data_IF_947168118787
#
_entry.id   IF_947168118787
#
_cell.length_a   1.000
_cell.length_b   1.000
_cell.length_c   1.000
_cell.angle_alpha   90.00
_cell.angle_beta   90.00
_cell.angle_gamma   90.00
#
_symmetry.space_group_name_H-M   'P 1'
#
loop_
_entity.id
_entity.type
_entity.pdbx_description
1 polymer ?
#
# COMPACT_ATOMS: atom_id res chain seq x y z
N UNK A 1 26.10 1.25 15.92
CA UNK A 1 25.76 -0.50 15.20
C UNK A 1 25.38 0.39 13.54
N UNK A 2 26.14 -0.02 12.48
CA UNK A 2 26.43 0.28 11.56
C UNK A 2 25.60 -0.41 10.90
N UNK A 3 24.73 0.94 9.69
CA UNK A 3 23.54 0.77 9.14
C UNK A 3 24.57 0.35 7.89
N UNK A 4 25.07 -0.85 7.18
CA UNK A 4 25.57 -1.21 6.57
C UNK A 4 25.18 -1.13 5.19
N UNK A 5 26.07 -0.29 4.29
CA UNK A 5 26.16 -0.10 2.93
C UNK A 5 26.01 -1.18 1.40
N UNK A 6 24.70 -2.70 2.17
CA UNK A 6 24.45 -3.29 1.28
C UNK A 6 23.32 -2.38 0.36
N UNK A 7 23.55 -2.03 -0.81
CA UNK A 7 23.18 -1.62 -2.18
C UNK A 7 21.87 -2.56 -2.06
N UNK A 8 20.91 -2.59 -1.69
CA UNK A 8 19.46 -3.47 -1.69
C UNK A 8 19.37 -4.09 -3.39
N UNK A 9 19.27 -4.91 -3.39
CA UNK A 9 19.01 -5.31 -4.83
C UNK A 9 17.64 -5.64 -4.93
N UNK A 10 17.45 -5.28 -6.05
CA UNK A 10 15.79 -5.79 -6.33
C UNK A 10 15.11 -6.74 -6.37
N UNK A 11 15.41 -7.88 -5.87
CA UNK A 11 15.35 -9.19 -5.04
C UNK A 11 15.29 -8.84 -3.46
N UNK A 12 15.50 -8.55 -2.84
CA UNK A 12 15.31 -8.02 -1.76
C UNK A 12 14.22 -7.15 -1.50
N UNK A 13 14.37 -6.25 -2.42
CA UNK A 13 12.64 -5.21 -1.96
C UNK A 13 11.57 -5.60 -2.52
N UNK A 14 11.35 -6.77 -3.40
CA UNK A 14 10.44 -7.67 -3.99
C UNK A 14 9.96 -8.65 -2.54
N UNK A 15 10.90 -9.44 -1.85
CA UNK A 15 10.82 -10.17 -0.80
C UNK A 15 10.14 -8.95 0.18
N UNK A 16 10.81 -7.73 0.37
CA UNK A 16 10.25 -6.89 1.89
C UNK A 16 8.82 -6.61 1.63
N UNK A 17 8.48 -5.90 0.17
CA UNK A 17 7.50 -5.86 -0.47
C UNK A 17 6.52 -6.93 0.16
N UNK A 18 7.03 -8.09 -0.25
CA UNK A 18 5.96 -9.07 -0.34
C UNK A 18 5.14 -8.79 1.46
N UNK A 19 6.62 -9.35 2.37
CA UNK A 19 6.52 -9.39 3.40
C UNK A 19 5.71 -8.37 4.42
N UNK A 20 6.01 -7.28 4.26
CA UNK A 20 4.93 -5.72 4.57
C UNK A 20 4.28 -6.09 3.78
N UNK A 21 3.77 -6.27 2.66
CA UNK A 21 2.12 -6.45 1.88
C UNK A 21 1.19 -7.38 3.01
N UNK A 22 2.09 -8.49 3.19
CA UNK A 22 1.13 -9.87 3.85
C UNK A 22 1.00 -8.81 5.17
N UNK A 23 1.91 -8.31 6.07
CA UNK A 23 1.48 -7.83 7.25
C UNK A 23 0.60 -6.55 7.25
N UNK A 24 0.64 -5.98 6.01
CA UNK A 24 -0.51 -4.84 5.75
C UNK A 24 -2.22 -5.29 5.63
N UNK A 25 -1.76 -6.27 4.76
CA UNK A 25 -3.20 -7.03 4.43
C UNK A 25 -3.85 -7.31 5.83
N UNK A 26 -3.35 -8.13 6.83
CA UNK A 26 -3.93 -9.10 8.02
C UNK A 26 -4.57 -7.18 9.02
N UNK A 27 -3.31 -6.20 8.80
CA UNK A 27 -3.85 -5.22 9.31
C UNK A 27 -5.14 -4.15 8.98
N UNK A 28 -4.92 -4.39 7.62
CA UNK A 28 -6.29 -4.12 7.41
C UNK A 28 -8.00 -4.52 7.57
N UNK A 29 -7.38 -5.59 7.49
CA UNK A 29 -9.02 -6.90 7.86
C UNK A 29 -9.38 -6.35 8.86
N UNK A 30 -7.99 -6.27 10.43
CA UNK A 30 -8.93 -5.90 11.31
C UNK A 30 -9.48 -4.56 11.59
N UNK A 31 -8.71 -3.48 10.56
CA UNK A 31 -9.53 -2.15 10.47
C UNK A 31 -11.06 -2.17 10.21
N UNK A 32 -10.77 -2.89 9.09
CA UNK A 32 -12.26 -3.27 8.68
C UNK A 32 -13.56 -3.86 9.38
N UNK A 33 -13.28 -4.91 10.37
CA UNK A 33 -13.62 -5.68 11.18
C UNK A 33 -13.99 -4.62 12.40
N UNK A 34 -13.41 -3.91 12.79
CA UNK A 34 -13.58 -2.70 13.85
C UNK A 34 -14.64 -1.69 13.66
N UNK A 35 -14.29 -1.85 11.94
CA UNK A 35 -15.59 -0.22 11.73
C UNK A 35 -16.76 -1.12 11.31
N UNK A 36 -17.01 -2.19 11.08
CA UNK A 36 -18.13 -2.88 10.53
C UNK A 36 -18.72 -3.65 11.69
N UNK A 37 -18.38 -3.44 12.66
CA UNK A 37 -18.61 -3.72 14.44
C UNK A 37 -19.54 -2.25 14.86
N UNK A 38 -19.52 -1.42 14.31
CA UNK A 38 -19.92 -0.30 14.56
C UNK A 38 -19.01 0.00 15.68
N UNK A 39 -17.85 -0.22 16.66
CA UNK A 39 -17.66 0.23 17.78
C UNK A 39 -16.76 1.49 17.35
N UNK A 40 -16.34 2.23 16.04
CA UNK A 40 -15.78 2.54 15.42
C UNK A 40 -16.73 3.65 14.27
N UNK A 41 -17.45 3.95 15.22
CA UNK A 41 -18.56 4.87 14.76
C UNK A 41 -18.21 6.64 14.41
N UNK A 42 -16.98 6.89 15.30
CA UNK A 42 -16.74 7.96 15.57
C UNK A 42 -15.43 8.18 14.03
N UNK A 43 -14.93 6.89 13.94
CA UNK A 43 -14.05 6.78 13.02
C UNK A 43 -13.83 6.68 10.79
N UNK A 44 -15.62 7.19 10.76
CA UNK A 44 -15.61 6.99 10.07
C UNK A 44 -15.25 8.03 8.89
N UNK A 45 -15.49 9.09 9.28
CA UNK A 45 -14.55 10.07 9.07
C UNK A 45 -12.83 10.36 8.46
N UNK A 46 -12.09 9.51 9.31
CA UNK A 46 -10.99 8.71 9.06
C UNK A 46 -11.20 7.73 7.97
N UNK A 47 -11.83 6.66 7.83
CA UNK A 47 -12.15 6.28 6.90
C UNK A 47 -12.22 5.93 5.60
N UNK A 48 -13.36 7.56 5.77
CA UNK A 48 -13.29 8.04 4.40
C UNK A 48 -11.92 8.74 3.43
N UNK A 49 -11.39 9.57 4.44
CA UNK A 49 -10.11 9.86 4.11
C UNK A 49 -9.48 8.53 3.87
N UNK A 50 -9.05 7.62 3.95
CA UNK A 50 -8.46 6.54 4.17
C UNK A 50 -8.56 5.42 2.53
N UNK A 51 -10.00 5.85 2.51
CA UNK A 51 -10.55 5.32 1.19
C UNK A 51 -10.13 6.17 -0.28
N UNK A 52 -10.00 7.37 0.29
CA UNK A 52 -9.98 8.27 -0.82
C UNK A 52 -8.25 8.26 -0.99
N UNK A 53 -7.70 8.30 -0.03
CA UNK A 53 -5.78 8.05 -0.40
C UNK A 53 -5.87 6.59 -0.85
N UNK A 54 -6.37 5.61 -0.54
CA UNK A 54 -6.41 4.59 -1.75
C UNK A 54 -6.59 4.64 -2.88
N UNK A 55 -7.98 5.16 -3.40
CA UNK A 55 -8.14 5.91 -4.29
C UNK A 55 -7.08 6.57 -5.62
N UNK A 56 -6.93 7.29 -4.61
CA UNK A 56 -5.60 8.09 -5.24
C UNK A 56 -4.11 7.34 -5.45
N UNK A 57 -4.07 6.56 -4.68
CA UNK A 57 -2.75 6.07 -4.93
C UNK A 57 -3.19 4.69 -6.04
N UNK A 58 -4.43 4.43 -5.95
CA UNK A 58 -4.57 3.47 -7.20
C UNK A 58 -4.21 4.18 -8.41
N UNK A 59 -5.05 5.04 -8.45
CA UNK A 59 -5.07 5.97 -9.79
C UNK A 59 -4.02 6.21 -10.23
N UNK A 60 -2.83 7.23 -9.39
CA UNK A 60 -1.39 7.30 -9.96
C UNK A 60 -0.62 5.95 -10.10
N UNK A 61 -1.01 4.87 -9.69
CA UNK A 61 -0.20 4.00 -10.04
C UNK A 61 -0.80 3.01 -11.52
N UNK A 62 -2.06 3.15 -12.12
CA UNK A 62 -2.57 2.61 -12.64
C UNK A 62 -2.00 3.81 -14.11
N UNK A 63 -1.41 4.64 -14.18
CA UNK A 63 -1.40 6.03 -14.86
C UNK A 63 0.21 5.79 -14.94
N UNK A 64 1.16 5.35 -13.83
CA UNK A 64 2.29 5.09 -13.96
C UNK A 64 2.33 4.14 -14.81
N UNK A 65 1.75 2.91 -14.81
CA UNK A 65 1.79 1.39 -15.03
C UNK A 65 1.76 1.66 -16.59
N UNK A 66 0.73 2.56 -16.80
CA UNK A 66 0.08 2.62 -18.48
C UNK A 66 1.26 3.65 -19.36
N UNK A 67 1.95 4.28 -18.39
CA UNK A 67 3.06 5.55 -18.86
C UNK A 67 4.21 4.55 -19.13
N UNK A 68 4.64 3.69 -18.46
CA UNK A 68 5.47 2.82 -18.52
C UNK A 68 5.77 1.93 -19.64
N UNK A 69 4.09 1.20 -19.96
CA UNK A 69 4.11 0.43 -20.67
C UNK A 69 3.85 1.11 -22.05
N UNK A 70 3.43 2.12 -22.46
CA UNK A 70 3.67 2.85 -23.25
C UNK A 70 4.86 3.11 -24.28
N UNK A 71 6.05 3.83 -23.05
CA UNK A 71 7.04 3.83 -23.54
C UNK A 71 8.35 2.70 -23.76
N UNK A 72 7.93 1.54 -22.86
CA UNK A 72 8.91 0.19 -24.05
C UNK A 72 8.79 -0.35 -25.00
N UNK A 73 7.81 0.59 -25.50
CA UNK A 73 6.66 0.30 -27.31
C UNK A 73 8.16 0.99 -27.77
N UNK A 74 8.69 2.01 -27.60
CA UNK A 74 9.65 2.42 -28.74
C UNK A 74 11.00 2.07 -28.78
#
# INVERSE_FOLDING_TARGET
MSFSDKKFTNEDKIKMFERMGATGAIVALIFVFLLETGYAGPYVELVNMGLTAMIVVLAVSLVGSVFFKSRRKK
#
